data_IF_496594424324
#
_entry.id   IF_496594424324
#
_cell.length_a   1.000
_cell.length_b   1.000
_cell.length_c   1.000
_cell.angle_alpha   90.00
_cell.angle_beta   90.00
_cell.angle_gamma   90.00
#
_symmetry.space_group_name_H-M   'P 1'
#
loop_
_entity.id
_entity.type
_entity.pdbx_description
1 polymer ?
#
# COMPACT_ATOMS: atom_id res chain seq x y z
N UNK A 1 2.96 9.93 -11.33
CA UNK A 1 3.25 10.48 -9.66
C UNK A 1 1.97 10.25 -8.62
N UNK A 2 0.65 10.47 -8.97
CA UNK A 2 -0.25 10.15 -7.87
C UNK A 2 -0.87 9.09 -8.09
N UNK A 3 -0.91 8.51 -9.21
CA UNK A 3 -1.54 6.53 -9.18
C UNK A 3 -1.02 6.09 -8.22
N UNK A 4 0.32 5.42 -8.26
CA UNK A 4 0.78 5.05 -7.43
C UNK A 4 1.22 5.55 -5.25
N UNK A 5 1.15 6.77 -5.60
CA UNK A 5 0.65 7.31 -4.01
C UNK A 5 -0.67 6.73 -3.70
N UNK A 6 -2.11 6.94 -4.39
CA UNK A 6 -3.43 6.46 -4.45
C UNK A 6 -3.46 4.67 -4.16
N UNK A 7 -2.69 4.22 -5.04
CA UNK A 7 -2.69 2.67 -4.75
C UNK A 7 -1.55 1.84 -3.47
N UNK A 8 -1.24 2.61 -3.07
CA UNK A 8 -0.25 2.61 -1.54
C UNK A 8 -1.40 2.58 -0.15
N UNK A 9 -2.06 4.10 -0.59
CA UNK A 9 -2.98 4.06 0.47
C UNK A 9 -4.04 3.30 0.25
N UNK A 10 -4.49 2.78 -0.60
CA UNK A 10 -5.69 1.51 -1.11
C UNK A 10 -5.32 0.52 -0.09
N UNK A 11 -3.86 0.02 -0.57
CA UNK A 11 -3.35 -1.23 -0.04
C UNK A 11 -3.72 -0.90 1.25
N UNK A 12 -3.13 -0.11 1.90
CA UNK A 12 -3.36 -0.39 3.45
C UNK A 12 -4.42 -0.15 3.95
N UNK A 13 -5.60 0.32 2.96
CA UNK A 13 -6.95 0.58 3.67
C UNK A 13 -7.66 -0.98 3.97
N UNK A 14 -7.38 -1.81 2.69
CA UNK A 14 -7.58 -3.22 2.22
C UNK A 14 -7.44 -3.77 3.32
N UNK A 15 -5.78 -3.65 3.93
CA UNK A 15 -5.02 -4.22 5.04
C UNK A 15 -6.12 -4.15 6.73
N UNK A 16 -6.07 -3.41 6.67
CA UNK A 16 -6.63 -2.59 7.78
C UNK A 16 -8.38 -3.01 7.81
N UNK A 17 -8.90 -2.99 6.71
CA UNK A 17 -10.27 -3.59 7.06
C UNK A 17 -10.06 -4.36 6.83
N UNK A 18 -9.86 -5.63 6.44
CA UNK A 18 -10.26 -7.01 5.89
C UNK A 18 -9.49 -7.48 7.46
N UNK A 19 -7.97 -7.21 7.64
CA UNK A 19 -7.96 -8.19 8.71
C UNK A 19 -8.35 -7.36 10.41
N UNK A 20 -9.00 -6.27 10.46
CA UNK A 20 -9.96 -6.30 11.50
C UNK A 20 -11.46 -7.21 11.48
N UNK A 21 -11.39 -7.31 9.94
CA UNK A 21 -13.16 -8.34 9.86
C UNK A 21 -12.63 -9.41 10.45
N UNK A 22 -10.77 -10.25 9.92
CA UNK A 22 -10.33 -11.32 10.71
C UNK A 22 -10.34 -11.24 11.52
N UNK A 23 -9.97 -10.72 12.61
CA UNK A 23 -9.22 -10.63 13.79
C UNK A 23 -10.52 -10.49 14.84
N UNK A 24 -11.55 -9.07 14.58
CA UNK A 24 -12.92 -9.33 15.34
C UNK A 24 -14.29 -9.48 15.17
N UNK A 25 -14.21 -9.87 13.93
CA UNK A 25 -15.57 -10.46 13.44
C UNK A 25 -15.86 -12.10 13.65
N UNK A 26 -17.12 -12.38 14.29
CA UNK A 26 -17.70 -14.07 14.57
C UNK A 26 -17.77 -14.53 12.96
N UNK A 27 -16.93 -14.58 12.42
CA UNK A 27 -17.84 -15.83 10.83
C UNK A 27 -16.74 -16.54 10.77
N UNK A 28 -17.63 -17.87 9.96
CA UNK A 28 -17.57 -18.91 10.18
C UNK A 28 -16.00 -19.39 9.59
N UNK A 29 -15.44 -20.65 9.67
CA UNK A 29 -13.80 -20.47 9.82
C UNK A 29 -13.22 -20.35 8.38
N UNK A 30 -14.54 -20.83 7.22
CA UNK A 30 -13.92 -20.40 5.87
C UNK A 30 -13.73 -19.00 5.60
N UNK A 31 -14.94 -17.98 5.99
CA UNK A 31 -14.79 -16.72 5.58
C UNK A 31 -13.84 -15.85 6.46
N UNK A 32 -13.44 -16.85 7.42
CA UNK A 32 -12.28 -15.86 8.28
C UNK A 32 -10.61 -16.04 7.84
N UNK A 33 -11.03 -17.43 6.83
CA UNK A 33 -9.39 -17.56 5.97
C UNK A 33 -9.68 -17.18 4.81
N UNK A 34 -10.87 -16.62 4.29
CA UNK A 34 -10.76 -15.66 3.12
C UNK A 34 -10.30 -13.99 3.42
N UNK A 35 -11.29 -13.58 4.42
CA UNK A 35 -10.59 -12.66 5.12
C UNK A 35 -8.98 -12.15 5.12
N UNK A 36 -7.98 -13.43 5.87
CA UNK A 36 -6.81 -13.21 6.18
C UNK A 36 -6.26 -13.09 4.88
N UNK A 37 -6.31 -14.12 3.63
CA UNK A 37 -6.06 -14.19 2.19
C UNK A 37 -5.99 -12.82 1.82
N UNK A 38 -6.97 -12.00 1.85
CA UNK A 38 -7.27 -10.97 0.99
C UNK A 38 -6.60 -9.65 1.82
N UNK A 39 -6.59 -9.80 3.31
CA UNK A 39 -5.37 -8.80 4.08
C UNK A 39 -4.30 -9.12 3.84
N UNK A 40 -3.49 -10.31 3.99
CA UNK A 40 -2.70 -10.91 2.71
C UNK A 40 -2.16 -10.21 1.59
N UNK A 41 -3.63 -10.63 0.41
CA UNK A 41 -2.85 -9.76 -0.53
C UNK A 41 -3.12 -8.47 -0.88
N UNK A 42 -3.84 -7.54 0.16
CA UNK A 42 -3.55 -6.11 0.13
C UNK A 42 -2.35 -5.80 0.74
N UNK A 43 -2.12 -6.51 1.13
CA UNK A 43 -0.31 -6.34 1.99
C UNK A 43 0.78 -6.14 0.90
N UNK A 44 0.36 -7.46 0.51
CA UNK A 44 1.78 -7.81 -0.99
C UNK A 44 1.23 -7.09 -2.03
N UNK A 45 0.37 -6.39 -2.52
CA UNK A 45 0.02 -5.54 -3.15
C UNK A 45 0.56 -3.96 -2.97
N UNK A 46 -0.12 -3.32 -1.71
CA UNK A 46 0.50 -2.45 -1.23
C UNK A 46 2.09 -2.03 -0.60
N UNK A 47 2.81 -3.32 -0.64
CA UNK A 47 4.54 -3.31 -0.54
C UNK A 47 4.98 -3.13 -1.96
N UNK A 48 4.18 -3.85 -2.83
CA UNK A 48 4.51 -4.01 -4.36
C UNK A 48 4.40 -2.75 -5.07
N UNK A 49 3.71 -1.86 -4.64
CA UNK A 49 3.36 -0.32 -5.12
C UNK A 49 3.98 0.32 -4.57
N UNK A 50 4.75 0.39 -3.11
CA UNK A 50 5.38 1.45 -2.25
C UNK A 50 6.87 0.86 -3.13
N UNK A 51 7.49 -0.45 -2.97
CA UNK A 51 8.54 -0.16 -3.63
C UNK A 51 8.84 0.08 -5.39
N UNK A 52 7.69 0.23 -5.94
CA UNK A 52 7.51 0.84 -7.53
C UNK A 52 7.80 2.44 -7.30
N UNK A 53 7.18 2.73 -6.19
CA UNK A 53 6.97 4.43 -6.07
C UNK A 53 8.17 4.94 -5.43
N UNK A 54 9.12 4.07 -4.12
CA UNK A 54 10.49 4.28 -3.85
C UNK A 54 11.55 4.13 -5.25
N UNK A 55 11.45 3.15 -6.36
CA UNK A 55 12.27 2.86 -7.40
C UNK A 55 12.24 3.80 -8.18
N UNK A 56 10.97 4.50 -8.21
CA UNK A 56 11.41 5.19 -9.53
C UNK A 56 11.40 7.08 -9.07
N UNK A 57 11.68 7.02 -7.56
CA UNK A 57 12.25 8.46 -7.07
C UNK A 57 13.57 7.71 -7.05
N UNK A 58 14.26 8.11 -8.48
CA UNK A 58 15.67 8.33 -8.59
C UNK A 58 16.16 9.57 -7.66
N UNK A 59 17.34 9.90 -7.19
CA UNK A 59 17.98 10.73 -6.88
C UNK A 59 18.20 12.08 -7.96
N UNK A 60 17.07 13.05 -8.46
CA UNK A 60 16.99 13.93 -8.81
C UNK A 60 16.71 14.86 -8.60
N UNK A 61 16.36 15.37 -7.51
CA UNK A 61 16.55 16.53 -7.23
C UNK A 61 18.24 16.76 -6.57
N UNK A 62 19.23 17.20 -7.35
CA UNK A 62 20.35 17.09 -7.05
C UNK A 62 19.98 19.21 -7.77
N UNK A 63 19.71 19.66 -6.36
CA UNK A 63 19.55 21.07 -6.01
C UNK A 63 20.73 21.93 -7.38
N UNK A 64 19.08 22.47 -7.84
CA UNK A 64 19.23 23.89 -8.32
C UNK A 64 19.88 25.02 -7.25
N UNK A 65 20.91 25.34 -7.35
CA UNK A 65 21.05 26.81 -6.70
C UNK A 65 21.04 27.57 -7.77
N UNK A 66 19.50 28.28 -7.80
CA UNK A 66 19.48 29.67 -7.59
C UNK A 66 20.32 31.07 -8.70
N UNK A 67 19.46 31.77 -9.10
CA UNK A 67 19.78 32.87 -9.88
C UNK A 67 19.86 33.02 -11.32
N UNK A 68 19.47 33.26 -12.15
CA UNK A 68 19.19 34.44 -12.67
C UNK A 68 19.39 35.90 -12.96
N UNK A 69 19.59 36.27 -14.43
CA UNK A 69 20.45 37.08 -15.00
C UNK A 69 21.97 36.40 -15.55
#
# INVERSE_FOLDING_TARGET
MKALAILNVLSWASFWCFGLIAVFADLSGSEQLAAALLSGAGFLGGMLAHLGLCNRIGPRQRIAPQSEV
#
